data_IF_623306338884
#
_entry.id   IF_623306338884
#
_cell.length_a   1.000
_cell.length_b   1.000
_cell.length_c   1.000
_cell.angle_alpha   90.00
_cell.angle_beta   90.00
_cell.angle_gamma   90.00
#
_symmetry.space_group_name_H-M   'P 1'
#
loop_
_entity.id
_entity.type
_entity.pdbx_description
1 polymer ?
#
# COMPACT_ATOMS: atom_id res chain seq x y z
N UNK A 1 -10.14 4.94 21.59
CA UNK A 1 -9.47 3.70 21.15
C UNK A 1 -9.54 3.62 19.62
N UNK A 2 -8.39 3.75 18.94
CA UNK A 2 -8.34 3.65 17.46
C UNK A 2 -8.72 2.24 17.00
N UNK A 3 -9.95 2.12 16.44
CA UNK A 3 -10.58 0.84 16.06
C UNK A 3 -9.91 0.25 14.78
N UNK A 4 -9.06 1.06 14.11
CA UNK A 4 -8.29 0.64 12.93
C UNK A 4 -7.06 -0.22 13.29
N UNK A 5 -7.28 -1.28 14.10
CA UNK A 5 -6.25 -2.28 14.45
C UNK A 5 -6.12 -3.31 13.31
N UNK A 6 -5.09 -4.14 13.40
CA UNK A 6 -4.69 -5.05 12.33
C UNK A 6 -5.65 -6.26 12.28
N UNK A 7 -6.43 -6.38 11.19
CA UNK A 7 -7.38 -7.50 10.98
C UNK A 7 -6.97 -8.35 9.77
N UNK A 8 -6.38 -7.72 8.75
CA UNK A 8 -6.10 -8.31 7.44
C UNK A 8 -4.57 -8.56 7.30
N UNK A 9 -4.11 -8.86 6.06
CA UNK A 9 -2.67 -8.94 5.72
C UNK A 9 -2.42 -8.30 4.35
N UNK A 10 -1.23 -7.70 4.21
CA UNK A 10 -0.74 -7.09 2.95
C UNK A 10 0.61 -7.67 2.59
N UNK A 11 0.93 -7.66 1.28
CA UNK A 11 2.20 -8.17 0.77
C UNK A 11 2.98 -7.01 0.14
N UNK A 12 4.22 -6.82 0.63
CA UNK A 12 5.10 -5.75 0.15
C UNK A 12 5.82 -6.18 -1.13
N UNK A 13 5.47 -5.54 -2.24
CA UNK A 13 6.09 -5.79 -3.55
C UNK A 13 7.14 -4.71 -3.80
N UNK A 14 8.36 -5.07 -3.45
CA UNK A 14 9.55 -4.24 -3.68
C UNK A 14 10.00 -4.47 -5.13
N UNK A 15 10.53 -3.44 -5.82
CA UNK A 15 10.81 -3.51 -7.26
C UNK A 15 12.27 -3.88 -7.47
N UNK A 16 12.52 -5.11 -7.91
CA UNK A 16 13.85 -5.62 -8.25
C UNK A 16 14.21 -5.23 -9.70
N UNK A 17 15.08 -4.22 -9.83
CA UNK A 17 15.59 -3.74 -11.13
C UNK A 17 17.00 -4.33 -11.36
N UNK A 18 17.04 -5.55 -11.90
CA UNK A 18 18.27 -6.31 -12.11
C UNK A 18 18.77 -6.07 -13.54
N UNK A 19 19.99 -5.54 -13.68
CA UNK A 19 20.60 -5.26 -14.97
C UNK A 19 21.01 -6.59 -15.67
N UNK A 20 21.41 -6.51 -16.96
CA UNK A 20 21.77 -7.70 -17.79
C UNK A 20 23.28 -7.67 -18.10
N UNK A 21 23.86 -8.83 -18.51
CA UNK A 21 25.30 -8.96 -18.87
C UNK A 21 25.66 -8.26 -20.22
N UNK A 22 24.75 -7.41 -20.73
CA UNK A 22 24.96 -6.60 -21.95
C UNK A 22 24.33 -5.22 -21.64
N UNK A 23 23.22 -5.28 -20.85
CA UNK A 23 22.74 -4.15 -20.09
C UNK A 23 21.37 -3.65 -20.49
N UNK A 24 20.34 -4.39 -20.10
CA UNK A 24 18.96 -3.91 -20.00
C UNK A 24 18.59 -3.94 -18.51
N UNK A 25 17.59 -3.14 -18.11
CA UNK A 25 17.07 -3.14 -16.73
C UNK A 25 15.81 -4.03 -16.65
N UNK A 26 15.97 -5.22 -16.07
CA UNK A 26 14.89 -6.19 -15.89
C UNK A 26 14.10 -5.82 -14.64
N UNK A 27 13.07 -4.98 -14.83
CA UNK A 27 12.20 -4.52 -13.76
C UNK A 27 11.16 -5.62 -13.49
N UNK A 28 11.20 -6.11 -12.26
CA UNK A 28 10.34 -7.19 -11.76
C UNK A 28 9.99 -6.86 -10.32
N UNK A 29 8.90 -7.43 -9.80
CA UNK A 29 8.39 -7.09 -8.46
C UNK A 29 8.70 -8.26 -7.54
N UNK A 30 9.77 -8.10 -6.74
CA UNK A 30 10.16 -9.10 -5.74
C UNK A 30 9.15 -9.05 -4.59
N UNK A 31 8.16 -9.94 -4.72
CA UNK A 31 7.07 -10.12 -3.78
C UNK A 31 7.65 -10.58 -2.43
N UNK A 32 7.40 -9.82 -1.35
CA UNK A 32 8.31 -9.81 -0.19
C UNK A 32 7.65 -10.31 1.09
N UNK A 33 7.44 -9.38 2.04
CA UNK A 33 6.97 -9.70 3.42
C UNK A 33 5.47 -9.46 3.49
N UNK A 34 4.70 -10.42 4.01
CA UNK A 34 3.26 -10.27 4.17
C UNK A 34 2.93 -10.05 5.66
N UNK A 35 2.75 -8.78 6.06
CA UNK A 35 2.56 -8.40 7.47
C UNK A 35 1.10 -8.05 7.82
N UNK A 36 0.90 -7.89 9.15
CA UNK A 36 -0.37 -7.44 9.74
C UNK A 36 -0.79 -6.04 9.24
N UNK A 37 -2.00 -5.97 8.69
CA UNK A 37 -2.60 -4.73 8.15
C UNK A 37 -4.08 -4.63 8.49
N UNK A 38 -4.68 -3.47 8.21
CA UNK A 38 -6.13 -3.27 8.16
C UNK A 38 -6.41 -2.48 6.87
N UNK A 39 -6.88 -3.17 5.82
CA UNK A 39 -7.00 -2.60 4.46
C UNK A 39 -8.42 -2.06 4.27
N UNK A 40 -8.64 -0.76 4.49
CA UNK A 40 -9.99 -0.16 4.40
C UNK A 40 -9.97 0.92 3.31
N UNK A 41 -10.83 0.80 2.30
CA UNK A 41 -10.99 1.83 1.27
C UNK A 41 -11.62 3.10 1.88
N UNK A 42 -11.38 4.25 1.23
CA UNK A 42 -11.83 5.57 1.68
C UNK A 42 -13.34 5.76 1.48
N UNK A 43 -13.87 6.72 2.21
CA UNK A 43 -15.16 7.33 1.89
C UNK A 43 -14.90 8.59 1.02
N UNK A 44 -15.96 9.28 0.59
CA UNK A 44 -15.84 10.56 -0.10
C UNK A 44 -15.25 11.65 0.82
N UNK A 45 -15.33 11.42 2.16
CA UNK A 45 -14.90 12.36 3.20
C UNK A 45 -13.44 12.83 2.99
N UNK A 46 -12.48 11.88 3.01
CA UNK A 46 -11.04 12.20 2.89
C UNK A 46 -10.61 12.52 1.44
N UNK A 47 -11.44 12.12 0.45
CA UNK A 47 -11.22 12.49 -0.97
C UNK A 47 -11.52 14.00 -1.18
N UNK A 48 -12.78 14.37 -0.86
CA UNK A 48 -13.27 15.78 -0.82
C UNK A 48 -12.34 16.68 0.05
N UNK A 49 -11.85 16.11 1.17
CA UNK A 49 -10.92 16.81 2.10
C UNK A 49 -9.57 17.11 1.42
N UNK A 50 -9.03 16.11 0.72
CA UNK A 50 -7.74 16.21 0.02
C UNK A 50 -7.91 16.91 -1.36
N UNK A 51 -9.18 17.22 -1.70
CA UNK A 51 -9.53 17.92 -2.93
C UNK A 51 -9.49 16.98 -4.13
N UNK A 52 -8.31 16.84 -4.75
CA UNK A 52 -8.11 16.00 -5.94
C UNK A 52 -6.74 15.29 -5.90
N UNK A 53 -6.06 15.34 -4.74
CA UNK A 53 -4.81 14.59 -4.51
C UNK A 53 -5.15 13.11 -4.24
N UNK A 54 -6.08 12.88 -3.29
CA UNK A 54 -6.76 11.59 -3.14
C UNK A 54 -8.05 11.59 -3.95
N UNK A 55 -8.59 10.41 -4.18
CA UNK A 55 -9.78 10.19 -5.00
C UNK A 55 -10.74 9.23 -4.31
N UNK A 56 -12.01 9.25 -4.74
CA UNK A 56 -13.03 8.31 -4.26
C UNK A 56 -12.66 6.90 -4.80
N UNK A 57 -12.32 5.99 -3.89
CA UNK A 57 -11.81 4.65 -4.25
C UNK A 57 -10.37 4.41 -3.83
N UNK A 58 -9.70 5.46 -3.31
CA UNK A 58 -8.36 5.34 -2.69
C UNK A 58 -8.40 4.30 -1.55
N UNK A 59 -7.43 3.39 -1.55
CA UNK A 59 -7.34 2.31 -0.56
C UNK A 59 -6.37 2.71 0.56
N UNK A 60 -6.90 2.88 1.78
CA UNK A 60 -6.09 3.12 2.99
C UNK A 60 -5.70 1.77 3.61
N UNK A 61 -4.47 1.72 4.12
CA UNK A 61 -3.85 0.50 4.63
C UNK A 61 -3.08 0.85 5.92
N UNK A 62 -3.63 0.38 7.03
CA UNK A 62 -3.14 0.68 8.38
C UNK A 62 -2.29 -0.48 8.88
N UNK A 63 -0.99 -0.22 9.13
CA UNK A 63 -0.05 -1.22 9.66
C UNK A 63 0.67 -0.62 10.86
N UNK A 64 1.26 -1.46 11.73
CA UNK A 64 2.23 -1.00 12.74
C UNK A 64 3.42 -0.26 12.08
N UNK A 65 4.11 0.60 12.86
CA UNK A 65 5.15 1.51 12.33
C UNK A 65 6.27 0.74 11.61
N UNK A 66 6.35 0.94 10.28
CA UNK A 66 7.38 0.33 9.44
C UNK A 66 7.86 1.36 8.40
N UNK A 67 9.07 1.94 8.65
CA UNK A 67 9.72 2.95 7.78
C UNK A 67 10.43 2.30 6.56
N UNK A 68 10.18 1.00 6.34
CA UNK A 68 10.77 0.20 5.26
C UNK A 68 9.91 0.30 3.99
N UNK A 69 8.62 0.59 4.18
CA UNK A 69 7.65 0.73 3.08
C UNK A 69 7.98 2.00 2.28
N UNK A 70 8.03 1.89 0.96
CA UNK A 70 8.36 3.02 0.07
C UNK A 70 7.19 3.25 -0.90
N UNK A 71 7.14 4.44 -1.50
CA UNK A 71 6.09 4.84 -2.45
C UNK A 71 6.18 4.05 -3.78
N UNK A 72 7.40 3.56 -4.08
CA UNK A 72 7.67 2.76 -5.29
C UNK A 72 7.29 1.29 -5.10
N UNK A 73 6.92 0.90 -3.86
CA UNK A 73 6.41 -0.44 -3.57
C UNK A 73 4.93 -0.53 -4.01
N UNK A 74 4.46 -1.76 -4.23
CA UNK A 74 3.03 -2.07 -4.47
C UNK A 74 2.52 -2.95 -3.35
N UNK A 75 1.23 -2.81 -3.02
CA UNK A 75 0.60 -3.59 -1.96
C UNK A 75 -0.43 -4.56 -2.56
N UNK A 76 -0.21 -5.86 -2.40
CA UNK A 76 -1.17 -6.88 -2.78
C UNK A 76 -1.84 -7.43 -1.53
N UNK A 77 -3.17 -7.41 -1.48
CA UNK A 77 -3.94 -7.88 -0.31
C UNK A 77 -4.00 -9.42 -0.32
N UNK A 78 -3.18 -10.01 0.56
CA UNK A 78 -3.10 -11.47 0.75
C UNK A 78 -4.40 -12.03 1.39
N UNK A 79 -5.13 -11.14 2.07
CA UNK A 79 -6.42 -11.47 2.72
C UNK A 79 -7.09 -10.19 3.23
N UNK A 80 -8.40 -10.06 2.97
CA UNK A 80 -9.17 -8.87 3.34
C UNK A 80 -10.35 -8.62 2.41
N UNK A 81 -10.89 -7.35 2.35
CA UNK A 81 -12.04 -7.00 1.47
C UNK A 81 -11.64 -6.96 -0.03
N UNK A 82 -10.31 -6.89 -0.28
CA UNK A 82 -9.72 -6.86 -1.62
C UNK A 82 -8.74 -8.04 -1.78
N UNK A 83 -9.11 -9.19 -1.17
CA UNK A 83 -8.27 -10.41 -1.15
C UNK A 83 -7.99 -10.95 -2.59
N UNK A 84 -6.81 -10.61 -3.12
CA UNK A 84 -6.40 -11.01 -4.48
C UNK A 84 -6.03 -9.82 -5.38
N UNK A 85 -6.52 -8.63 -4.99
CA UNK A 85 -6.27 -7.36 -5.70
C UNK A 85 -4.89 -6.80 -5.34
N UNK A 86 -4.14 -6.31 -6.35
CA UNK A 86 -2.87 -5.61 -6.13
C UNK A 86 -3.08 -4.10 -6.32
N UNK A 87 -3.08 -3.40 -5.20
CA UNK A 87 -3.13 -1.92 -5.13
C UNK A 87 -1.69 -1.36 -5.31
N UNK A 88 -1.59 -0.11 -5.74
CA UNK A 88 -0.30 0.60 -5.94
C UNK A 88 -0.26 1.80 -4.99
N UNK A 89 0.92 2.12 -4.43
CA UNK A 89 1.04 3.18 -3.40
C UNK A 89 1.10 4.56 -4.08
N UNK A 90 0.16 5.44 -3.70
CA UNK A 90 0.06 6.80 -4.26
C UNK A 90 0.57 7.82 -3.23
N UNK A 91 1.31 8.82 -3.74
CA UNK A 91 1.92 9.85 -2.90
C UNK A 91 3.15 9.31 -2.15
N UNK A 92 3.00 9.14 -0.82
CA UNK A 92 4.09 8.65 0.05
C UNK A 92 3.49 7.93 1.29
N UNK A 93 4.09 6.80 1.78
CA UNK A 93 3.66 6.16 3.04
C UNK A 93 3.92 7.08 4.26
N UNK A 94 2.85 7.72 4.74
CA UNK A 94 2.92 8.77 5.78
C UNK A 94 2.96 8.11 7.19
N UNK A 95 4.07 8.28 7.98
CA UNK A 95 4.17 7.73 9.35
C UNK A 95 3.22 8.46 10.33
N UNK A 96 2.52 7.68 11.19
CA UNK A 96 1.70 8.22 12.29
C UNK A 96 2.54 9.16 13.18
N UNK A 97 1.93 10.29 13.61
CA UNK A 97 2.59 11.36 14.37
C UNK A 97 3.17 10.85 15.71
N UNK A 98 2.45 9.94 16.38
CA UNK A 98 2.88 9.34 17.67
C UNK A 98 3.79 8.11 17.43
N UNK A 99 3.99 7.74 16.14
CA UNK A 99 4.89 6.63 15.71
C UNK A 99 4.37 5.25 16.17
N UNK A 100 3.06 5.16 16.45
CA UNK A 100 2.41 3.92 16.91
C UNK A 100 2.00 3.03 15.72
N UNK A 101 2.04 3.60 14.51
CA UNK A 101 1.60 2.91 13.29
C UNK A 101 2.12 3.65 12.02
N UNK A 102 1.64 3.20 10.84
CA UNK A 102 2.04 3.74 9.55
C UNK A 102 0.79 3.81 8.65
N UNK A 103 0.49 5.00 8.12
CA UNK A 103 -0.62 5.23 7.18
C UNK A 103 -0.10 4.99 5.76
N UNK A 104 -0.31 3.78 5.23
CA UNK A 104 -0.02 3.46 3.82
C UNK A 104 -1.26 3.82 3.00
N UNK A 105 -1.10 4.73 2.03
CA UNK A 105 -2.18 5.11 1.11
C UNK A 105 -1.85 4.55 -0.27
N UNK A 106 -2.90 4.10 -0.93
CA UNK A 106 -2.84 3.34 -2.16
C UNK A 106 -4.11 3.63 -2.97
N UNK A 107 -4.14 3.11 -4.19
CA UNK A 107 -5.34 3.06 -5.00
C UNK A 107 -5.29 1.75 -5.79
N UNK A 108 -6.44 1.28 -6.23
CA UNK A 108 -6.53 0.16 -7.17
C UNK A 108 -5.74 0.45 -8.46
N UNK A 109 -4.83 -0.47 -8.82
CA UNK A 109 -3.95 -0.34 -9.97
C UNK A 109 -4.60 -0.89 -11.23
N UNK A 110 -5.81 -0.37 -11.54
CA UNK A 110 -6.61 -0.76 -12.71
C UNK A 110 -5.81 -0.64 -14.03
N UNK A 111 -5.23 -1.77 -14.47
CA UNK A 111 -4.31 -1.84 -15.62
C UNK A 111 -5.06 -2.17 -16.93
N UNK A 112 -6.39 -2.38 -16.83
CA UNK A 112 -7.23 -2.69 -17.99
C UNK A 112 -7.29 -1.45 -18.94
#
# INVERSE_FOLDING_TARGET
>A
MNIGRLRDRITIQTLKQTRDITGEILETWEDGHTLWASVNMVSSKEAISSGAELAIGTVRIWIRYRKDINATSRIKVSTGPLAGRVLNIIGQPLPDAARTRLEILCREGAEK
#
